data_IF_407342242043
#
_entry.id   IF_407342242043
#
_cell.length_a   1.000
_cell.length_b   1.000
_cell.length_c   1.000
_cell.angle_alpha   90.00
_cell.angle_beta   90.00
_cell.angle_gamma   90.00
#
_symmetry.space_group_name_H-M   'P 1'
#
loop_
_entity.id
_entity.type
_entity.pdbx_description
1 polymer ?
#
# COMPACT_ATOMS: atom_id res chain seq x y z
N UNK A 1 -1.48 -8.97 12.32
CA UNK A 1 -0.39 -9.74 12.96
C UNK A 1 1.30 -9.26 13.00
N UNK A 2 2.04 -8.70 13.94
CA UNK A 2 3.28 -8.06 14.09
C UNK A 2 3.78 -7.39 12.84
N UNK A 3 3.44 -8.11 11.38
CA UNK A 3 4.37 -7.57 10.37
C UNK A 3 3.42 -6.46 9.69
N UNK A 4 2.53 -6.27 9.77
CA UNK A 4 1.96 -4.72 9.79
C UNK A 4 2.30 -3.81 10.81
N UNK A 5 2.36 -4.00 12.03
CA UNK A 5 3.18 -3.43 13.09
C UNK A 5 4.77 -3.14 12.27
N UNK A 6 5.27 -3.79 12.19
CA UNK A 6 7.08 -3.68 11.61
C UNK A 6 6.96 -2.80 10.59
N UNK A 7 6.08 -3.38 9.60
CA UNK A 7 5.96 -2.41 8.29
C UNK A 7 5.46 -0.81 8.37
N UNK A 8 4.54 -0.75 9.79
CA UNK A 8 4.11 0.57 10.07
C UNK A 8 5.70 1.68 9.80
N UNK A 9 5.89 1.02 11.34
CA UNK A 9 7.44 0.97 12.06
C UNK A 9 8.54 1.50 10.89
N UNK A 10 8.74 0.53 9.64
CA UNK A 10 9.40 0.82 9.04
C UNK A 10 9.45 2.02 8.33
N UNK A 11 8.12 1.94 7.28
CA UNK A 11 7.70 3.42 6.97
C UNK A 11 7.85 4.18 7.57
N UNK A 12 7.67 4.79 8.67
CA UNK A 12 8.13 5.70 9.63
C UNK A 12 9.33 6.25 9.88
N UNK A 13 10.16 5.23 9.73
CA UNK A 13 11.92 5.31 9.45
C UNK A 13 12.40 5.51 8.32
N UNK A 14 11.82 4.99 7.07
CA UNK A 14 12.30 5.68 5.90
C UNK A 14 11.55 6.93 5.46
N UNK A 15 10.85 7.87 6.51
CA UNK A 15 10.16 9.03 6.18
C UNK A 15 11.41 9.79 7.03
N UNK A 16 11.64 9.60 8.15
CA UNK A 16 12.27 10.51 8.94
C UNK A 16 13.74 10.17 8.59
N UNK A 17 14.34 9.13 7.72
CA UNK A 17 15.79 9.02 6.72
C UNK A 17 15.57 9.98 5.61
N UNK A 18 14.25 10.09 5.42
CA UNK A 18 14.26 11.13 4.39
C UNK A 18 14.15 10.48 2.70
N UNK A 19 14.25 9.31 2.79
CA UNK A 19 14.10 8.28 1.68
C UNK A 19 12.68 8.73 1.33
N UNK A 20 11.98 8.51 1.74
CA UNK A 20 10.18 8.60 1.56
C UNK A 20 10.21 10.12 1.84
N UNK A 21 9.93 10.34 0.46
CA UNK A 21 9.29 12.53 0.90
C UNK A 21 8.02 12.34 1.31
N UNK A 22 8.38 13.93 2.81
CA UNK A 22 6.98 13.86 3.60
C UNK A 22 5.48 13.99 3.03
N UNK A 23 5.18 14.01 2.65
CA UNK A 23 3.91 14.49 2.19
C UNK A 23 2.70 15.18 3.43
N UNK A 24 3.01 16.42 3.80
CA UNK A 24 2.22 16.87 5.01
C UNK A 24 2.92 16.58 6.13
N UNK A 25 1.87 16.64 7.61
CA UNK A 25 2.13 16.23 8.69
C UNK A 25 2.42 14.97 9.14
N UNK A 26 2.06 14.11 8.67
CA UNK A 26 1.81 12.35 9.17
C UNK A 26 2.22 11.25 8.30
N UNK A 27 2.51 10.17 8.39
CA UNK A 27 3.53 9.27 7.21
C UNK A 27 1.95 8.94 6.73
N UNK A 28 1.77 8.47 5.21
CA UNK A 28 1.07 7.73 4.68
C UNK A 28 1.63 6.39 4.60
N UNK A 29 0.61 5.53 5.28
CA UNK A 29 0.57 4.45 5.42
C UNK A 29 -0.68 4.05 4.52
N UNK A 30 -0.88 2.89 3.86
CA UNK A 30 -2.38 1.93 3.34
C UNK A 30 -1.81 0.76 3.30
N UNK A 31 -2.44 -0.04 3.98
CA UNK A 31 -2.79 -1.22 3.90
C UNK A 31 -4.11 -2.02 3.07
N UNK A 32 -3.69 -2.56 1.83
CA UNK A 32 -4.95 -3.23 1.09
C UNK A 32 -3.90 -5.21 1.24
N UNK A 33 -5.38 -6.04 0.62
CA UNK A 33 -5.34 -6.83 0.00
C UNK A 33 -5.69 -7.39 -1.34
N UNK A 34 -6.20 -8.24 -1.56
CA UNK A 34 -6.22 -9.06 -3.08
C UNK A 34 -7.98 -8.24 -2.99
N UNK A 35 -8.53 -8.47 -2.10
CA UNK A 35 -9.97 -7.67 -2.15
C UNK A 35 -10.00 -6.31 -2.83
N UNK A 36 -9.32 -5.62 -2.63
CA UNK A 36 -9.34 -4.16 -2.74
C UNK A 36 -8.35 -4.27 -4.07
N UNK A 37 -7.56 -4.95 -4.21
CA UNK A 37 -6.95 -4.54 -5.99
C UNK A 37 -8.18 -5.13 -6.86
N UNK A 38 -8.02 -6.50 -6.32
CA UNK A 38 -8.60 -7.00 -7.68
C UNK A 38 -10.40 -6.51 -7.65
N UNK A 39 -10.48 -6.77 -9.03
CA UNK A 39 -12.31 -6.67 -9.50
C UNK A 39 -12.64 -8.25 -10.02
N UNK A 40 -14.09 -8.43 -9.73
CA UNK A 40 -14.94 -9.56 -10.13
C UNK A 40 -14.63 -9.77 -11.55
N UNK A 41 -14.96 -8.18 -12.58
CA UNK A 41 -14.97 -8.49 -13.81
C UNK A 41 -13.93 -7.57 -14.41
N UNK A 42 -13.63 -7.80 -15.66
CA UNK A 42 -12.70 -7.23 -16.30
C UNK A 42 -12.69 -5.93 -16.89
N UNK A 43 -11.52 -5.28 -16.79
CA UNK A 43 -11.32 -3.58 -16.84
C UNK A 43 -11.90 -2.87 -15.55
N UNK A 44 -11.77 -3.47 -14.25
CA UNK A 44 -12.49 -2.89 -13.15
C UNK A 44 -10.92 -2.91 -12.75
N UNK A 45 -10.12 -4.16 -12.36
CA UNK A 45 -9.06 -4.16 -11.26
C UNK A 45 -8.11 -3.08 -11.65
N UNK A 46 -7.98 -2.09 -12.89
CA UNK A 46 -7.07 -0.92 -13.17
C UNK A 46 -7.39 0.00 -12.54
N UNK A 47 -8.72 0.91 -12.32
CA UNK A 47 -8.94 1.63 -11.44
C UNK A 47 -9.13 1.44 -10.02
N UNK A 48 -8.74 0.18 -9.60
CA UNK A 48 -9.05 0.05 -7.77
C UNK A 48 -8.01 -0.21 -7.61
N UNK A 49 -6.59 -0.65 -8.65
CA UNK A 49 -5.22 -0.48 -8.39
C UNK A 49 -4.50 1.30 -8.32
N UNK A 50 -5.47 1.77 -9.29
CA UNK A 50 -4.70 3.33 -9.32
C UNK A 50 -5.17 4.18 -8.45
N UNK A 51 -6.61 3.77 -7.44
CA UNK A 51 -6.79 4.84 -6.25
C UNK A 51 -5.93 4.00 -5.66
N UNK A 52 -5.42 2.81 -5.18
CA UNK A 52 -5.08 2.17 -3.95
C UNK A 52 -3.44 2.90 -4.04
N UNK A 53 -2.92 2.91 -5.31
CA UNK A 53 -1.42 3.35 -5.61
C UNK A 53 -1.62 5.67 -5.23
N UNK A 54 -3.06 5.82 -5.67
CA UNK A 54 -3.15 7.53 -5.18
C UNK A 54 -3.36 7.50 -3.72
N UNK A 55 -3.82 6.76 -2.99
CA UNK A 55 -4.16 7.05 -1.68
C UNK A 55 -2.69 6.88 -0.70
N UNK A 56 -1.81 5.89 -1.50
CA UNK A 56 -0.28 5.82 -0.79
C UNK A 56 0.99 6.54 -1.70
N UNK A 57 0.40 7.51 -2.37
CA UNK A 57 1.59 8.45 -2.55
C UNK A 57 1.88 9.79 -1.34
N UNK A 58 3.44 9.66 -1.32
CA UNK A 58 4.04 10.38 -0.67
C UNK A 58 4.16 9.50 0.74
N UNK A 59 4.21 8.05 0.53
CA UNK A 59 4.04 6.77 1.97
C UNK A 59 4.44 5.58 1.14
N UNK A 60 3.85 4.93 2.34
CA UNK A 60 3.96 3.56 2.28
C UNK A 60 2.31 2.68 1.38
N UNK A 61 2.33 1.87 0.51
CA UNK A 61 1.39 1.00 -0.13
C UNK A 61 2.28 -0.45 0.57
N UNK A 62 1.32 -1.33 1.32
CA UNK A 62 1.38 -2.43 2.58
C UNK A 62 0.46 -3.21 1.50
N UNK A 63 0.77 -4.01 0.75
CA UNK A 63 0.07 -5.51 -0.11
C UNK A 63 0.12 -6.42 0.86
N UNK A 64 -0.73 -6.45 1.80
CA UNK A 64 -1.15 -7.89 2.70
C UNK A 64 -1.25 -9.81 1.66
N UNK A 65 -0.57 -10.27 1.80
CA UNK A 65 -0.78 -11.91 1.28
C UNK A 65 -0.56 -11.54 -0.33
N UNK A 66 0.36 -10.53 -0.59
CA UNK A 66 0.38 -10.36 -1.86
C UNK A 66 0.78 -11.34 -3.21
N UNK A 67 0.77 -12.28 -2.39
CA UNK A 67 1.41 -13.83 -3.15
C UNK A 67 -0.22 -14.01 -4.17
N UNK A 68 -1.17 -13.87 -3.40
CA UNK A 68 -2.82 -13.64 -3.89
C UNK A 68 -3.18 -13.18 -5.17
N UNK A 69 -2.57 -12.26 -5.30
CA UNK A 69 -2.35 -11.56 -6.43
C UNK A 69 -2.59 -11.78 -8.50
N UNK A 70 -0.99 -13.00 -7.87
CA UNK A 70 -1.01 -13.94 -9.17
C UNK A 70 -1.76 -15.03 -9.25
N UNK A 71 -2.57 -15.29 -10.33
CA UNK A 71 -3.08 -16.38 -10.46
C UNK A 71 -2.13 -17.30 -11.39
N UNK A 72 -1.93 -18.34 -11.06
CA UNK A 72 -1.54 -19.77 -11.65
C UNK A 72 -1.54 -19.72 -12.83
#
# INVERSE_FOLDING_TARGET
>A
TGKTVVARIVGELLVEMGVIEKEGDETVFHEVSRADLVAEYKGQTAPKVIGAVEKAMGGVLFIDEAYSLKKD
#
